data_IF_481859239374
#
_entry.id   IF_481859239374
#
_cell.length_a   1.000
_cell.length_b   1.000
_cell.length_c   1.000
_cell.angle_alpha   90.00
_cell.angle_beta   90.00
_cell.angle_gamma   90.00
#
_symmetry.space_group_name_H-M   'P 1'
#
loop_
_entity.id
_entity.type
_entity.pdbx_description
1 polymer ?
#
# COMPACT_ATOMS: atom_id res chain seq x y z
N UNK A 1 4.44 -8.00 3.33
CA UNK A 1 3.07 -8.45 3.22
C UNK A 1 2.72 -9.52 2.60
N UNK A 2 2.18 -10.45 3.09
CA UNK A 2 1.97 -11.83 2.16
C UNK A 2 0.83 -11.25 0.67
N UNK A 3 0.79 -11.57 -0.57
CA UNK A 3 0.01 -11.07 -1.51
C UNK A 3 -1.33 -11.08 -1.65
N UNK A 4 -1.80 -12.22 -0.97
CA UNK A 4 -3.03 -12.22 0.27
C UNK A 4 -3.59 -11.21 0.67
N UNK A 5 -3.01 -10.56 1.39
CA UNK A 5 -3.33 -9.24 2.31
C UNK A 5 -3.69 -8.03 1.52
N UNK A 6 -2.54 -7.98 0.44
CA UNK A 6 -3.15 -6.95 -0.51
C UNK A 6 -3.99 -7.30 -1.02
N UNK A 7 -4.46 -8.60 -1.59
CA UNK A 7 -5.90 -8.22 -2.40
C UNK A 7 -7.01 -8.86 -1.53
N UNK A 8 -6.75 -9.09 -0.36
CA UNK A 8 -7.98 -8.97 0.64
C UNK A 8 -8.41 -7.78 0.85
N UNK A 9 -7.46 -6.40 0.88
CA UNK A 9 -7.69 -4.83 0.76
C UNK A 9 -8.03 -4.35 -0.64
N UNK A 10 -7.92 -4.71 -1.18
CA UNK A 10 -8.31 -4.74 -2.71
C UNK A 10 -9.64 -4.89 -2.80
N UNK A 11 -9.82 -6.34 -2.19
CA UNK A 11 -11.35 -6.95 -1.97
C UNK A 11 -12.19 -5.97 -1.28
N UNK A 12 -12.14 -5.64 -0.20
CA UNK A 12 -12.31 -4.21 0.57
C UNK A 12 -12.57 -3.11 -0.09
N UNK A 13 -11.67 -2.53 -0.84
CA UNK A 13 -11.83 -1.23 -1.23
C UNK A 13 -13.33 -1.42 -2.77
N UNK A 14 -13.20 -2.18 -3.23
CA UNK A 14 -13.76 -2.68 -4.29
C UNK A 14 -14.97 -2.58 -3.83
N UNK A 15 -15.54 -3.64 -2.91
CA UNK A 15 -16.80 -3.48 -2.53
C UNK A 15 -17.40 -2.34 -1.28
N UNK A 16 -16.31 -1.56 -0.89
CA UNK A 16 -16.62 -0.09 -0.65
C UNK A 16 -17.28 0.96 -2.11
N UNK A 17 -16.59 1.03 -2.66
CA UNK A 17 -17.17 1.71 -4.41
C UNK A 17 -18.10 0.98 -4.55
N UNK A 18 -18.87 -0.47 -4.48
CA UNK A 18 -19.80 -0.56 -4.99
C UNK A 18 -20.90 -0.46 -4.07
N UNK A 19 -20.73 -0.80 -2.88
CA UNK A 19 -21.65 -0.18 -2.05
C UNK A 19 -22.02 1.22 -2.08
N UNK A 20 -21.59 2.05 -2.30
CA UNK A 20 -21.63 3.20 -2.28
C UNK A 20 -22.72 3.63 -3.43
N UNK A 21 -22.12 3.45 -5.05
CA UNK A 21 -22.63 3.40 -5.84
C UNK A 21 -23.78 2.46 -6.08
N UNK A 22 -24.40 1.50 -5.41
CA UNK A 22 -25.59 0.86 -5.28
C UNK A 22 -26.38 1.54 -4.14
N UNK A 23 -25.78 2.39 -3.56
CA UNK A 23 -26.61 2.91 -2.17
C UNK A 23 -27.29 4.27 -3.16
N UNK A 24 -26.40 5.23 -3.56
CA UNK A 24 -26.50 6.27 -4.59
C UNK A 24 -27.38 6.34 -5.83
N UNK A 25 -27.46 5.30 -6.26
CA UNK A 25 -28.23 4.68 -8.02
C UNK A 25 -27.45 5.47 -9.03
N UNK A 26 -27.19 4.53 -10.03
CA UNK A 26 -27.09 4.95 -11.38
C UNK A 26 -28.07 6.29 -11.53
N UNK A 27 -28.00 7.62 -12.21
CA UNK A 27 -29.17 8.58 -12.32
C UNK A 27 -28.19 9.46 -13.36
N UNK A 28 -29.26 9.94 -14.19
CA UNK A 28 -28.58 10.14 -15.83
C UNK A 28 -28.00 11.57 -15.02
N UNK A 29 -28.43 12.24 -13.81
CA UNK A 29 -27.42 13.46 -13.28
C UNK A 29 -26.32 13.09 -12.88
N UNK A 30 -25.87 11.94 -12.32
CA UNK A 30 -25.04 11.48 -11.24
C UNK A 30 -23.70 9.68 -12.17
N UNK A 31 -23.20 9.74 -11.18
CA UNK A 31 -22.10 8.81 -11.68
C UNK A 31 -22.81 7.40 -12.63
N UNK A 32 -22.09 7.24 -13.35
CA UNK A 32 -22.31 6.08 -14.29
C UNK A 32 -21.65 4.35 -14.37
N UNK A 33 -21.99 3.42 -14.60
CA UNK A 33 -20.93 2.36 -14.48
C UNK A 33 -19.83 2.00 -15.05
N UNK A 34 -19.63 2.93 -16.17
CA UNK A 34 -17.85 3.47 -16.45
C UNK A 34 -17.38 4.21 -15.50
N UNK A 35 -18.24 5.13 -14.57
CA UNK A 35 -17.23 5.75 -13.62
C UNK A 35 -17.10 4.81 -12.32
N UNK A 36 -17.63 3.82 -11.97
CA UNK A 36 -17.99 2.53 -11.00
C UNK A 36 -16.49 1.82 -11.55
N UNK A 37 -16.17 1.44 -12.57
CA UNK A 37 -15.47 1.06 -13.40
C UNK A 37 -13.81 1.28 -13.17
N UNK A 38 -14.38 2.49 -13.53
CA UNK A 38 -12.66 3.62 -13.46
C UNK A 38 -12.52 3.81 -11.78
N UNK A 39 -13.09 4.00 -11.44
CA UNK A 39 -12.66 4.06 -9.86
C UNK A 39 -12.31 2.94 -9.10
N UNK A 40 -12.63 1.39 -9.35
CA UNK A 40 -12.51 0.53 -9.06
C UNK A 40 -10.80 0.51 -9.57
N UNK A 41 -10.68 0.33 -10.82
CA UNK A 41 -9.72 0.22 -11.54
C UNK A 41 -8.29 1.63 -10.81
N UNK A 42 -8.65 2.65 -10.57
CA UNK A 42 -7.62 3.09 -10.15
C UNK A 42 -7.42 3.22 -8.51
N UNK A 43 -8.28 2.47 -7.42
CA UNK A 43 -8.44 1.80 -6.63
C UNK A 43 -7.30 0.89 -6.33
N UNK A 44 -7.53 -0.05 -7.43
CA UNK A 44 -6.55 -1.29 -7.27
C UNK A 44 -5.17 -1.47 -7.69
N UNK A 45 -4.85 -0.38 -8.83
CA UNK A 45 -3.79 0.04 -9.02
C UNK A 45 -3.03 1.11 -7.92
N UNK A 46 -3.46 2.45 -7.77
CA UNK A 46 -3.07 3.11 -7.16
C UNK A 46 -3.02 2.41 -5.45
N UNK A 47 -4.13 1.70 -5.06
CA UNK A 47 -3.66 1.24 -3.82
C UNK A 47 -2.40 -0.06 -3.64
N UNK A 48 -2.52 -0.72 -4.84
CA UNK A 48 -1.31 -1.80 -5.21
C UNK A 48 0.02 -1.16 -5.11
N UNK A 49 0.41 0.07 -5.91
CA UNK A 49 0.90 0.64 -5.96
C UNK A 49 1.28 1.58 -4.43
N UNK A 50 0.64 1.77 -3.82
CA UNK A 50 0.88 2.65 -2.69
C UNK A 50 1.50 1.18 -1.08
N UNK A 51 0.80 0.37 -1.96
CA UNK A 51 1.20 -0.59 -0.63
C UNK A 51 2.50 -1.43 -0.94
N UNK A 52 2.37 -1.97 -2.12
CA UNK A 52 3.67 -2.72 -3.07
C UNK A 52 5.85 -1.16 -2.70
N UNK A 53 5.06 -0.28 -2.89
CA UNK A 53 6.02 0.81 -2.58
C UNK A 53 6.29 0.99 -0.84
N UNK A 54 5.38 0.48 -0.35
CA UNK A 54 5.71 0.55 1.17
C UNK A 54 6.41 -0.56 1.67
N UNK A 55 5.95 -1.80 0.93
CA UNK A 55 7.03 -2.78 1.08
C UNK A 55 8.35 -3.37 1.00
N UNK A 56 8.56 -1.91 -0.22
CA UNK A 56 10.07 -2.23 -1.15
C UNK A 56 10.67 -1.05 0.44
N UNK A 57 9.76 0.13 0.91
CA UNK A 57 10.91 0.62 1.42
C UNK A 57 11.15 -0.03 3.31
N UNK A 58 9.93 -0.69 3.52
CA UNK A 58 9.78 -2.16 4.94
C UNK A 58 11.36 -2.78 4.25
N UNK A 59 11.81 -3.43 3.35
CA UNK A 59 13.15 -4.38 3.02
C UNK A 59 14.01 -2.96 2.99
N UNK A 60 14.10 -1.78 2.65
CA UNK A 60 15.06 -1.64 2.58
C UNK A 60 15.08 -1.13 3.95
N UNK A 61 14.36 -0.87 4.87
CA UNK A 61 14.80 -0.48 6.26
C UNK A 61 15.19 -1.85 6.99
N UNK A 62 14.96 -2.81 7.12
CA UNK A 62 15.08 -4.29 7.68
C UNK A 62 16.37 -5.07 6.73
N UNK A 63 17.19 -3.94 6.18
CA UNK A 63 18.76 -4.67 5.09
C UNK A 63 19.34 -5.32 6.12
N UNK A 64 19.43 -4.31 7.50
CA UNK A 64 20.48 -4.94 8.62
C UNK A 64 20.65 -6.14 9.47
N UNK A 65 19.04 -6.42 9.55
CA UNK A 65 18.75 -7.63 10.23
C UNK A 65 18.00 -8.74 8.91
N UNK A 66 17.93 -8.39 8.31
CA UNK A 66 17.22 -9.41 6.93
C UNK A 66 18.62 -10.45 6.26
N UNK A 67 19.72 -10.00 6.47
CA UNK A 67 20.92 -11.68 6.19
C UNK A 67 21.22 -11.69 7.89
N UNK A 68 20.88 -11.60 9.09
CA UNK A 68 20.73 -12.45 10.19
C UNK A 68 19.29 -13.32 10.37
N UNK A 69 18.60 -13.59 9.32
CA UNK A 69 17.40 -14.44 9.73
C UNK A 69 17.50 -14.90 8.38
N UNK A 70 17.29 -16.93 8.50
CA UNK A 70 17.13 -17.95 7.59
C UNK A 70 15.92 -17.56 6.62
N UNK A 71 14.76 -17.27 7.31
CA UNK A 71 13.05 -16.56 6.25
C UNK A 71 13.51 -15.59 5.31
N UNK A 72 14.54 -14.72 5.38
CA UNK A 72 14.48 -13.06 4.36
C UNK A 72 16.30 -13.32 4.22
N UNK A 73 16.59 -14.06 4.35
CA UNK A 73 18.10 -13.79 3.37
C UNK A 73 18.35 -13.77 2.45
N UNK A 74 17.11 -14.20 1.89
CA UNK A 74 17.76 -14.37 -0.09
C UNK A 74 16.55 -13.21 -0.29
N UNK A 75 16.43 -12.63 0.10
CA UNK A 75 15.70 -11.17 -0.43
C UNK A 75 16.84 -10.49 -0.71
N UNK A 76 16.46 -9.33 -2.43
CA UNK A 76 16.53 -9.11 -3.08
C UNK A 76 17.99 -8.57 -2.53
N UNK A 77 17.72 -7.35 -1.36
CA UNK A 77 18.64 -6.37 -0.25
C UNK A 77 19.52 -7.48 0.08
N UNK A 78 19.22 -8.23 0.96
CA UNK A 78 20.53 -8.62 1.53
C UNK A 78 21.43 -9.54 0.64
N UNK A 79 20.87 -9.87 -0.68
CA UNK A 79 21.56 -11.01 -1.33
C UNK A 79 22.45 -10.38 -2.78
N UNK A 80 22.13 -9.14 -2.39
CA UNK A 80 23.44 -7.95 -3.21
C UNK A 80 22.53 -7.57 -4.86
N UNK A 81 20.99 -8.14 -5.05
CA UNK A 81 20.92 -8.36 -6.58
C UNK A 81 20.15 -6.92 -6.47
N UNK A 82 19.62 -6.24 -5.73
CA UNK A 82 19.67 -4.67 -5.68
C UNK A 82 20.19 -3.99 -4.44
N UNK A 83 20.80 -3.06 -5.34
CA UNK A 83 21.22 -1.97 -4.15
C UNK A 83 20.26 -1.07 -3.39
N UNK A 84 20.76 -1.18 -2.16
CA UNK A 84 19.69 -0.20 -0.83
C UNK A 84 19.34 0.84 -1.25
N UNK A 85 20.10 1.54 -1.60
CA UNK A 85 19.64 2.87 -2.05
C UNK A 85 18.95 2.95 -3.49
N UNK A 86 18.70 1.85 -4.26
CA UNK A 86 17.62 2.17 -5.61
C UNK A 86 16.97 1.17 -5.04
N UNK A 87 16.54 0.67 -4.04
CA UNK A 87 15.17 -0.25 -3.55
C UNK A 87 14.43 1.10 -2.56
N UNK A 88 15.13 1.91 -2.06
CA UNK A 88 14.94 3.01 -1.55
C UNK A 88 13.68 4.24 -2.32
N UNK A 89 14.57 4.38 -3.17
CA UNK A 89 13.64 5.19 -4.31
C UNK A 89 12.71 4.57 -4.94
N UNK A 90 13.31 3.71 -5.61
CA UNK A 90 11.95 2.98 -6.05
C UNK A 90 10.66 2.48 -5.27
N UNK A 91 10.97 2.19 -3.93
CA UNK A 91 9.87 1.93 -2.78
C UNK A 91 9.38 3.58 -3.01
N UNK A 92 9.53 4.44 -2.49
CA UNK A 92 9.11 5.74 -2.48
C UNK A 92 8.70 6.54 -3.54
N UNK A 93 9.58 6.11 -4.75
CA UNK A 93 8.37 6.67 -5.85
C UNK A 93 7.43 6.34 -6.04
N UNK A 94 7.23 4.59 -6.09
CA UNK A 94 5.81 3.87 -6.35
C UNK A 94 5.02 4.28 -5.56
N UNK A 95 5.23 4.38 -4.31
CA UNK A 95 4.17 4.63 -3.06
C UNK A 95 3.55 6.27 -3.68
N UNK A 96 4.57 7.24 -3.58
CA UNK A 96 4.12 8.61 -4.06
C UNK A 96 3.23 8.44 -4.91
N UNK A 97 3.18 7.83 -6.02
CA UNK A 97 2.55 7.30 -7.92
C UNK A 97 1.52 6.86 -7.15
N UNK A 98 1.64 5.92 -6.24
CA UNK A 98 0.27 4.98 -5.36
C UNK A 98 -0.51 6.26 -5.19
N UNK A 99 -0.22 6.80 -4.26
CA UNK A 99 -1.24 7.90 -3.60
C UNK A 99 -1.92 9.15 -4.26
N UNK A 100 -0.75 9.46 -4.95
CA UNK A 100 -0.93 10.40 -6.15
C UNK A 100 -2.06 10.02 -7.20
N UNK A 101 -2.18 8.72 -7.70
CA UNK A 101 -3.50 8.49 -8.18
C UNK A 101 -4.77 8.21 -7.47
N UNK A 102 -4.44 7.31 -6.44
CA UNK A 102 -5.86 7.66 -6.07
C UNK A 102 -6.22 9.02 -5.48
N UNK A 103 -5.49 10.13 -4.40
CA UNK A 103 -5.62 11.15 -4.44
C UNK A 103 -6.32 11.68 -5.48
N UNK A 104 -5.90 11.95 -6.87
CA UNK A 104 -6.16 12.63 -7.75
C UNK A 104 -7.56 11.97 -8.55
N UNK A 105 -7.31 10.54 -8.81
CA UNK A 105 -8.39 10.25 -9.63
C UNK A 105 -9.60 9.54 -8.85
N UNK A 106 -9.13 9.22 -7.51
CA UNK A 106 -10.60 8.62 -6.83
C UNK A 106 -11.36 9.86 -6.41
N UNK A 107 -10.17 10.21 -5.19
CA UNK A 107 -10.87 11.58 -4.14
C UNK A 107 -9.93 12.04 -3.52
N UNK A 108 -9.79 13.05 -2.76
CA UNK A 108 -8.83 13.90 -2.30
C UNK A 108 -8.62 12.93 -0.38
N UNK A 109 -10.02 12.38 0.00
CA UNK A 109 -9.95 11.88 1.59
C UNK A 109 -9.51 10.59 1.15
N UNK A 110 -9.59 10.36 0.34
CA UNK A 110 -9.37 8.34 0.20
C UNK A 110 -7.42 8.95 0.24
N UNK A 111 -7.10 9.45 -0.84
CA UNK A 111 -5.05 10.19 -1.38
C UNK A 111 -5.17 10.29 0.37
N UNK A 112 -5.34 10.88 1.13
CA UNK A 112 -4.72 11.39 2.55
C UNK A 112 -5.25 9.65 3.00
N UNK A 113 -6.27 9.55 3.22
CA UNK A 113 -6.29 7.47 4.27
C UNK A 113 -5.09 6.87 3.66
N UNK A 114 -5.23 6.84 2.34
CA UNK A 114 -4.26 6.00 1.39
C UNK A 114 -2.40 6.23 2.13
N UNK A 115 -2.38 8.02 2.43
CA UNK A 115 -0.85 8.69 2.54
C UNK A 115 -0.74 8.16 4.04
N UNK A 116 -1.39 8.46 4.81
CA UNK A 116 -1.66 7.82 5.93
C UNK A 116 -1.37 6.42 6.48
N UNK A 117 -1.80 5.41 5.70
CA UNK A 117 -1.70 4.48 6.06
C UNK A 117 -0.30 3.62 5.54
N UNK A 118 0.28 4.24 4.42
CA UNK A 118 1.38 4.29 4.19
C UNK A 118 2.47 4.47 5.37
N UNK A 119 2.34 5.87 5.81
CA UNK A 119 3.04 6.26 6.34
C UNK A 119 3.05 5.63 7.87
N UNK A 120 1.41 5.40 8.35
CA UNK A 120 1.59 4.85 9.58
C UNK A 120 2.63 3.09 9.84
N UNK A 121 2.17 2.19 8.18
CA UNK A 121 3.17 0.93 7.98
C UNK A 121 4.28 1.51 8.08
N UNK A 122 4.71 2.71 7.10
CA UNK A 122 6.54 2.48 7.60
C UNK A 122 6.57 3.29 8.64
N UNK A 123 6.72 4.20 9.15
CA UNK A 123 6.83 4.68 10.69
C UNK A 123 6.43 4.47 11.48
N UNK A 124 5.34 4.19 11.64
CA UNK A 124 4.55 3.57 13.52
C UNK A 124 5.09 2.01 13.12
N UNK A 125 4.64 1.41 12.61
CA UNK A 125 4.82 0.39 12.47
C UNK A 125 6.04 -0.33 12.36
N UNK A 126 6.49 -0.31 11.27
CA UNK A 126 8.12 -1.07 10.60
C UNK A 126 9.46 -0.22 11.58
N UNK A 127 9.29 1.14 11.69
CA UNK A 127 10.79 1.98 12.05
C UNK A 127 10.36 2.15 14.31
N UNK A 128 9.03 2.49 14.23
CA UNK A 128 9.27 2.16 15.89
C UNK A 128 8.58 0.97 16.69
N UNK A 129 7.51 0.39 15.95
CA UNK A 129 6.80 -0.97 16.79
C UNK A 129 7.54 -1.92 16.58
N UNK A 130 7.79 -1.82 15.36
CA UNK A 130 8.69 -3.60 14.86
C UNK A 130 10.22 -3.78 15.92
N UNK A 131 10.83 -2.66 15.82
CA UNK A 131 12.15 -2.62 16.80
C UNK A 131 11.92 -2.39 18.23
N UNK A 132 11.00 -1.76 18.35
CA UNK A 132 11.53 -0.96 19.84
C UNK A 132 10.32 -1.59 21.07
N UNK A 133 9.53 -2.28 20.46
CA UNK A 133 8.27 -2.94 21.33
C UNK A 133 7.84 -3.97 21.09
N UNK A 134 7.09 -5.02 21.96
CA UNK A 134 6.83 -5.93 22.18
C UNK A 134 4.87 -5.72 21.60
N UNK A 135 4.47 -4.76 21.36
CA UNK A 135 3.06 -4.17 21.04
C UNK A 135 3.15 -4.58 19.59
N UNK A 136 4.29 -5.04 18.41
CA UNK A 136 4.26 -5.30 17.56
C UNK A 136 3.82 -6.64 17.23
N UNK A 137 2.95 -7.13 18.16
CA UNK A 137 1.71 -8.52 17.88
C UNK A 137 0.98 -8.25 18.34
N UNK A 138 0.60 -6.85 18.75
CA UNK A 138 -0.97 -6.80 19.10
C UNK A 138 -1.52 -5.93 17.71
N UNK A 139 -0.75 -4.51 17.36
CA UNK A 139 -1.11 -3.77 16.51
C UNK A 139 -0.47 -4.12 15.08
N UNK A 140 0.25 -5.15 14.97
CA UNK A 140 0.85 -5.63 13.69
C UNK A 140 0.16 -6.17 12.96
#
# INVERSE_FOLDING_TARGET
>A
MKTRVVLLLQATAICGVLVYDFKEGYDDAGRDYVDSLVSCAVVLIGGSLASGGSMAINMWYERDIDPLMERTVNRPIPSGYISSNHALTFGLTICLLGIGIVSLLANQNAGIITAFSAFFYVCIYTMLLKRRTPQNIVIG
#
